data_IF_372093377166
#
_entry.id   IF_372093377166
#
_cell.length_a   1.000
_cell.length_b   1.000
_cell.length_c   1.000
_cell.angle_alpha   90.00
_cell.angle_beta   90.00
_cell.angle_gamma   90.00
#
_symmetry.space_group_name_H-M   'P 1'
#
loop_
_entity.id
_entity.type
_entity.pdbx_description
1 polymer ?
#
# COMPACT_ATOMS: atom_id res chain seq x y z
N UNK A 1 -13.14 48.09 -41.01
CA UNK A 1 -13.95 47.10 -40.44
C UNK A 1 -13.87 47.23 -38.74
N UNK A 2 -14.64 48.12 -37.37
CA UNK A 2 -14.27 48.25 -35.95
C UNK A 2 -14.61 46.93 -35.66
N UNK A 3 -13.16 45.88 -35.60
CA UNK A 3 -12.96 44.74 -34.59
C UNK A 3 -13.82 45.21 -33.21
N UNK A 4 -14.79 44.80 -32.58
CA UNK A 4 -15.55 44.80 -31.19
C UNK A 4 -14.49 43.82 -30.26
N UNK A 5 -13.51 44.30 -29.33
CA UNK A 5 -12.78 43.59 -28.74
C UNK A 5 -14.11 43.79 -27.33
N UNK A 6 -14.53 43.09 -27.25
CA UNK A 6 -15.33 42.54 -26.02
C UNK A 6 -14.68 42.05 -25.11
N UNK A 7 -13.69 42.78 -24.41
CA UNK A 7 -13.53 42.35 -22.86
C UNK A 7 -14.63 41.91 -21.45
N UNK A 8 -13.78 41.20 -20.45
CA UNK A 8 -14.27 40.82 -19.54
C UNK A 8 -14.86 41.75 -18.40
N UNK A 9 -16.19 41.93 -17.82
CA UNK A 9 -16.06 43.10 -16.70
C UNK A 9 -15.67 42.23 -15.66
N UNK A 10 -15.34 43.26 -14.31
CA UNK A 10 -14.50 42.95 -13.48
C UNK A 10 -16.01 42.69 -12.52
N UNK A 11 -16.94 42.61 -12.88
CA UNK A 11 -18.24 41.87 -11.72
C UNK A 11 -18.19 40.10 -12.24
N UNK A 12 -18.18 39.98 -13.79
CA UNK A 12 -18.04 38.88 -14.49
C UNK A 12 -16.47 37.99 -14.02
N UNK A 13 -15.36 38.31 -13.88
CA UNK A 13 -14.57 37.97 -12.87
C UNK A 13 -14.77 37.51 -11.25
N UNK A 14 -15.13 38.93 -10.98
CA UNK A 14 -15.71 38.31 -9.49
C UNK A 14 -16.55 37.52 -9.05
N UNK A 15 -17.22 36.45 -10.18
CA UNK A 15 -19.15 36.22 -9.83
C UNK A 15 -17.96 35.11 -10.20
N UNK A 16 -17.24 33.93 -11.22
CA UNK A 16 -16.57 33.13 -11.46
C UNK A 16 -15.36 32.95 -10.42
N UNK A 17 -15.01 33.82 -9.70
CA UNK A 17 -14.25 33.43 -8.41
C UNK A 17 -14.81 32.84 -7.55
N UNK A 18 -15.92 33.36 -6.83
CA UNK A 18 -16.79 33.35 -6.03
C UNK A 18 -17.43 31.64 -5.99
N UNK A 19 -17.48 31.56 -7.53
CA UNK A 19 -18.50 30.00 -8.03
C UNK A 19 -17.24 29.54 -7.90
N UNK A 20 -16.10 29.24 -8.39
CA UNK A 20 -14.93 28.45 -8.48
C UNK A 20 -14.45 27.97 -6.86
N UNK A 21 -14.78 29.40 -6.19
CA UNK A 21 -14.57 29.25 -4.72
C UNK A 21 -15.00 28.22 -3.83
N UNK A 22 -16.63 28.37 -3.84
CA UNK A 22 -17.54 27.47 -3.39
C UNK A 22 -17.05 25.88 -4.30
N UNK A 23 -17.61 25.84 -5.36
CA UNK A 23 -17.18 24.88 -5.90
C UNK A 23 -15.64 23.75 -5.37
N UNK A 24 -14.59 24.58 -5.39
CA UNK A 24 -13.73 24.03 -4.46
C UNK A 24 -14.05 23.61 -3.43
N UNK A 25 -14.27 24.61 -2.25
CA UNK A 25 -14.50 24.01 -1.10
C UNK A 25 -14.61 22.69 -0.97
N UNK A 26 -16.03 22.62 -1.53
CA UNK A 26 -16.76 20.88 -1.80
C UNK A 26 -15.91 19.69 -2.05
N UNK A 27 -14.94 20.39 -3.22
CA UNK A 27 -14.64 19.14 -3.78
C UNK A 27 -13.36 18.78 -3.65
N UNK A 28 -12.26 19.39 -3.14
CA UNK A 28 -11.18 19.42 -1.74
C UNK A 28 -11.18 18.01 -1.24
N UNK A 29 -12.34 18.06 0.31
CA UNK A 29 -12.71 16.98 1.06
C UNK A 29 -13.13 15.99 0.07
N UNK A 30 -13.82 15.76 -0.82
CA UNK A 30 -13.95 14.78 -1.37
C UNK A 30 -13.49 13.65 -2.07
N UNK A 31 -12.23 14.62 -2.99
CA UNK A 31 -11.05 13.77 -3.34
C UNK A 31 -9.78 13.20 -2.32
N UNK A 32 -9.85 13.86 -1.31
CA UNK A 32 -8.54 13.46 -0.28
C UNK A 32 -9.71 12.10 0.27
N UNK A 33 -10.55 11.92 -0.12
CA UNK A 33 -11.21 10.99 0.88
C UNK A 33 -11.45 10.17 0.00
N UNK A 34 -11.30 9.96 -1.60
CA UNK A 34 -11.24 8.84 -2.59
C UNK A 34 -9.96 8.31 -2.65
N UNK A 35 -8.77 9.65 -2.54
CA UNK A 35 -7.51 9.00 -2.34
C UNK A 35 -7.16 8.48 -1.23
N UNK A 36 -7.22 8.65 -0.09
CA UNK A 36 -7.38 7.70 1.29
C UNK A 36 -7.92 5.85 0.54
N UNK A 37 -9.22 6.45 0.11
CA UNK A 37 -9.99 4.64 -0.15
C UNK A 37 -8.95 3.93 -1.10
N UNK A 38 -8.19 4.38 -1.92
CA UNK A 38 -7.99 4.09 -3.03
C UNK A 38 -6.85 3.66 -2.37
N UNK A 39 -5.73 3.88 -1.79
CA UNK A 39 -4.61 3.52 -1.07
C UNK A 39 -4.96 2.61 0.14
N UNK A 40 -6.31 2.36 0.45
CA UNK A 40 -6.49 1.58 1.33
C UNK A 40 -6.86 -0.15 0.10
N UNK A 41 -7.55 0.28 -0.64
CA UNK A 41 -7.84 -0.29 -1.79
C UNK A 41 -6.65 -1.49 -2.40
N UNK A 42 -5.61 -0.25 -2.69
CA UNK A 42 -4.73 -0.79 -3.21
C UNK A 42 -3.81 -1.32 -2.22
N UNK A 43 -3.41 -1.24 -1.02
CA UNK A 43 -3.06 -2.20 0.26
C UNK A 43 -3.41 -3.41 0.52
N UNK A 44 -4.67 -3.71 0.37
CA UNK A 44 -5.80 -4.57 0.40
C UNK A 44 -5.48 -5.63 -0.97
N UNK A 45 -5.70 -4.91 -1.93
CA UNK A 45 -4.87 -6.07 -3.07
C UNK A 45 -3.64 -6.92 -2.90
N UNK A 46 -2.65 -5.63 -2.35
CA UNK A 46 -1.13 -6.09 -2.44
C UNK A 46 -1.05 -7.03 -1.24
N UNK A 47 -1.67 -6.95 -0.04
CA UNK A 47 -1.49 -7.84 0.90
C UNK A 47 -2.29 -9.55 0.64
N UNK A 48 -3.59 -9.26 -0.16
CA UNK A 48 -4.35 -10.37 -0.76
C UNK A 48 -3.18 -11.29 -1.40
N UNK A 49 -2.92 -10.59 -2.69
CA UNK A 49 -2.05 -11.17 -3.54
C UNK A 49 -0.81 -12.36 -2.29
N UNK A 50 -0.16 -11.18 -1.66
CA UNK A 50 1.32 -12.00 -0.75
C UNK A 50 0.36 -13.29 0.33
N UNK A 51 -0.60 -13.06 0.68
CA UNK A 51 -1.34 -14.54 1.14
C UNK A 51 -1.71 -15.15 0.59
N UNK A 52 -2.55 -15.46 -0.53
CA UNK A 52 -1.93 -16.38 -1.67
C UNK A 52 -1.16 -17.08 -2.30
N UNK A 53 0.35 -16.10 -2.81
CA UNK A 53 0.95 -16.55 -2.98
C UNK A 53 1.84 -17.49 -2.21
N UNK A 54 1.94 -16.78 -0.64
CA UNK A 54 2.15 -18.18 0.33
C UNK A 54 1.79 -19.21 0.58
N UNK A 55 0.51 -19.30 0.38
CA UNK A 55 -0.35 -20.52 0.47
C UNK A 55 0.23 -21.41 -0.85
N UNK A 56 0.47 -20.92 -2.17
CA UNK A 56 0.63 -21.35 -3.13
C UNK A 56 2.32 -22.27 -2.63
N UNK A 57 2.82 -21.28 -1.92
CA UNK A 57 4.32 -21.45 -1.76
C UNK A 57 4.30 -23.09 -0.64
N UNK A 58 3.44 -23.17 0.22
CA UNK A 58 3.35 -23.86 0.95
C UNK A 58 3.15 -25.12 0.52
N UNK A 59 2.48 -24.79 -0.30
CA UNK A 59 1.19 -26.23 -1.12
C UNK A 59 2.47 -26.77 -2.25
N UNK A 60 3.24 -25.93 -3.02
CA UNK A 60 4.16 -26.66 -3.50
C UNK A 60 5.42 -27.26 -3.05
N UNK A 61 5.68 -26.69 -1.43
CA UNK A 61 6.83 -27.83 -0.90
C UNK A 61 6.37 -28.82 -0.12
N UNK A 62 4.63 -28.34 0.30
CA UNK A 62 4.20 -30.01 0.46
C UNK A 62 4.08 -31.29 -0.27
N UNK A 63 4.07 -30.48 -1.54
CA UNK A 63 3.97 -31.66 -2.96
C UNK A 63 5.53 -32.08 -3.01
N UNK A 64 6.59 -31.40 -3.43
CA UNK A 64 8.02 -31.49 -3.12
C UNK A 64 8.77 -32.08 -2.40
N UNK A 65 8.37 -31.60 -1.41
CA UNK A 65 9.27 -32.42 0.33
C UNK A 65 8.52 -33.21 1.53
N UNK A 66 7.23 -33.02 1.25
CA UNK A 66 6.39 -33.58 2.24
C UNK A 66 5.95 -33.07 3.19
N UNK A 67 6.24 -31.63 3.03
CA UNK A 67 6.37 -30.73 4.20
C UNK A 67 5.86 -29.20 3.86
N UNK A 68 4.80 -28.87 4.53
CA UNK A 68 3.84 -27.52 4.38
C UNK A 68 5.25 -26.26 5.67
N UNK A 69 5.50 -25.35 4.61
CA UNK A 69 6.47 -24.21 5.01
C UNK A 69 6.15 -22.91 4.23
N UNK A 70 6.69 -21.95 4.93
CA UNK A 70 6.88 -20.40 4.70
C UNK A 70 8.32 -19.45 4.43
N UNK A 71 8.27 -19.18 3.33
CA UNK A 71 9.84 -18.30 3.27
C UNK A 71 9.48 -17.33 4.36
N UNK A 72 11.38 -17.30 4.54
CA UNK A 72 11.47 -16.09 5.73
C UNK A 72 10.93 -14.28 5.32
N UNK A 73 10.92 -14.50 4.14
CA UNK A 73 10.47 -13.19 3.43
C UNK A 73 8.94 -13.20 2.68
N UNK A 74 7.93 -12.87 3.02
CA UNK A 74 6.65 -12.96 2.42
C UNK A 74 6.80 -12.75 1.35
N UNK A 75 7.71 -11.93 0.44
CA UNK A 75 7.78 -11.37 -1.04
C UNK A 75 8.40 -12.44 -1.86
N UNK A 76 9.04 -13.00 -1.21
CA UNK A 76 9.75 -14.22 -1.53
C UNK A 76 8.85 -15.67 -2.64
N UNK A 77 7.62 -15.46 -2.05
CA UNK A 77 6.28 -16.14 -2.53
C UNK A 77 6.02 -15.98 -3.82
N UNK A 78 5.77 -14.46 -3.86
CA UNK A 78 6.31 -13.83 -5.04
C UNK A 78 6.65 -13.87 -6.38
N UNK A 79 5.88 -14.10 -7.36
CA UNK A 79 6.62 -14.70 -8.84
C UNK A 79 6.91 -12.87 -9.12
N UNK A 80 6.14 -11.96 -8.95
CA UNK A 80 6.26 -10.48 -9.33
C UNK A 80 6.84 -9.77 -7.94
N UNK A 81 7.38 -8.94 -7.29
CA UNK A 81 7.60 -8.10 -6.45
C UNK A 81 6.68 -6.80 -7.11
N UNK A 82 5.93 -6.33 -5.87
CA UNK A 82 6.03 -4.82 -5.74
C UNK A 82 7.08 -4.03 -6.71
N UNK A 83 6.42 -2.88 -7.43
CA UNK A 83 7.58 -2.15 -8.38
C UNK A 83 8.64 -1.42 -7.06
N UNK A 84 7.90 -1.03 -6.10
CA UNK A 84 8.72 -0.05 -4.64
C UNK A 84 9.41 -0.67 -3.91
N UNK A 85 9.06 -2.13 -4.01
CA UNK A 85 9.27 -3.22 -3.10
C UNK A 85 11.05 -2.58 -2.63
N UNK A 86 11.60 -2.47 -1.64
CA UNK A 86 12.69 -2.51 -1.29
C UNK A 86 12.97 -3.70 -0.39
N UNK A 87 13.97 -4.51 -0.63
CA UNK A 87 14.73 -5.50 0.34
C UNK A 87 15.46 -4.95 1.66
N UNK A 88 15.90 -3.72 1.52
CA UNK A 88 16.61 -3.60 2.54
C UNK A 88 16.22 -4.22 4.29
N UNK A 89 15.28 -4.42 4.09
CA UNK A 89 14.78 -4.36 6.00
C UNK A 89 14.60 -3.77 6.33
N UNK A 90 14.85 -2.37 6.25
CA UNK A 90 14.12 -1.13 7.07
C UNK A 90 12.78 -0.93 7.20
N UNK A 91 12.50 -0.11 8.29
CA UNK A 91 11.04 0.38 8.09
C UNK A 91 10.64 1.44 7.02
N UNK A 92 9.72 1.14 5.95
CA UNK A 92 9.74 2.74 4.75
C UNK A 92 9.90 3.35 5.09
N UNK A 93 10.40 4.54 4.13
CA UNK A 93 10.74 6.00 4.21
C UNK A 93 11.07 6.43 3.51
N UNK A 94 9.93 5.82 2.00
CA UNK A 94 9.81 6.72 0.44
C UNK A 94 8.41 6.68 0.74
N UNK A 95 7.75 6.82 -0.16
CA UNK A 95 5.95 7.01 -0.62
C UNK A 95 5.48 6.14 -1.51
N UNK A 96 4.65 5.24 -1.04
CA UNK A 96 4.48 4.03 -1.68
C UNK A 96 5.46 2.40 -1.74
N UNK A 97 6.67 2.47 -1.20
CA UNK A 97 7.36 1.66 -0.05
C UNK A 97 6.79 0.74 0.30
N UNK A 98 6.79 -0.53 -0.09
CA UNK A 98 6.94 -1.74 0.46
C UNK A 98 8.23 -2.50 0.98
N UNK A 99 8.31 -2.98 2.01
CA UNK A 99 9.32 -3.56 2.52
C UNK A 99 9.40 -4.65 3.71
N UNK A 100 9.99 -5.85 4.05
CA UNK A 100 9.59 -6.64 4.98
C UNK A 100 10.74 -6.45 6.03
N UNK A 101 10.33 -6.35 7.61
CA UNK A 101 11.25 -5.76 8.32
C UNK A 101 11.34 -6.96 9.35
N UNK A 102 12.54 -7.40 9.58
CA UNK A 102 12.41 -8.97 10.64
C UNK A 102 12.50 -8.00 11.97
N UNK A 103 11.46 -8.82 12.68
CA UNK A 103 11.28 -8.46 13.95
C UNK A 103 11.54 -9.87 15.13
N UNK A 104 11.92 -9.85 15.76
CA UNK A 104 11.96 -11.22 16.30
C UNK A 104 12.14 -10.84 17.66
N UNK A 105 11.50 -9.78 18.38
CA UNK A 105 11.66 -9.49 19.90
C UNK A 105 10.62 -10.20 21.13
N UNK A 106 9.58 -10.70 19.85
CA UNK A 106 8.56 -10.94 20.68
C UNK A 106 8.02 -12.70 20.99
N UNK A 107 9.25 -12.99 20.10
CA UNK A 107 9.13 -14.60 19.72
C UNK A 107 7.82 -15.86 19.10
N UNK A 108 7.05 -14.57 19.01
CA UNK A 108 5.71 -15.03 17.62
C UNK A 108 5.73 -14.87 16.53
N UNK A 109 6.40 -14.07 16.10
CA UNK A 109 6.37 -13.01 14.90
C UNK A 109 7.61 -12.86 13.99
N UNK A 110 8.36 -13.46 13.17
CA UNK A 110 9.20 -13.12 12.10
C UNK A 110 9.58 -12.20 12.15
N UNK A 111 8.61 -11.16 12.14
CA UNK A 111 8.48 -9.80 11.22
C UNK A 111 7.21 -9.00 10.90
N UNK A 112 7.08 -8.16 9.97
CA UNK A 112 6.26 -7.33 9.46
C UNK A 112 6.39 -6.98 8.39
N UNK A 113 5.22 -7.02 7.60
CA UNK A 113 5.40 -6.23 6.14
C UNK A 113 4.87 -4.76 6.75
N UNK A 114 5.78 -3.77 5.84
CA UNK A 114 5.52 -2.29 6.55
C UNK A 114 5.29 -1.90 4.87
N UNK A 115 4.27 -0.57 4.47
CA UNK A 115 4.01 0.15 3.73
C UNK A 115 3.73 1.67 4.32
N UNK A 116 4.41 2.60 3.28
CA UNK A 116 4.36 3.77 3.53
C UNK A 116 3.31 4.54 2.60
N UNK A 117 2.25 5.11 2.81
CA UNK A 117 1.60 6.10 1.90
C UNK A 117 1.80 7.74 1.64
N UNK A 118 1.52 7.86 0.74
CA UNK A 118 2.07 10.05 0.13
C UNK A 118 1.79 10.92 1.35
N UNK A 119 1.05 10.58 2.40
CA UNK A 119 0.96 11.30 3.78
C UNK A 119 2.08 10.48 4.57
N UNK A 120 3.08 10.31 4.33
CA UNK A 120 3.92 9.54 5.11
C UNK A 120 3.02 8.64 6.56
N UNK A 121 2.01 8.52 6.87
CA UNK A 121 1.59 7.11 7.43
C UNK A 121 2.02 6.13 7.21
N UNK A 122 2.16 4.68 7.96
CA UNK A 122 2.91 3.44 7.95
C UNK A 122 1.82 2.88 8.36
N UNK A 123 1.92 2.02 7.80
CA UNK A 123 0.55 0.51 8.13
C UNK A 123 2.08 -0.82 8.23
N UNK A 124 1.02 -1.62 9.11
CA UNK A 124 2.30 -2.66 9.20
C UNK A 124 1.19 -4.01 9.41
N UNK A 125 2.06 -4.89 8.85
CA UNK A 125 1.05 -6.48 9.11
C UNK A 125 2.29 -7.06 9.28
N UNK A 126 1.58 -7.86 10.68
CA UNK A 126 1.89 -8.99 11.31
C UNK A 126 2.60 -10.02 10.56
N UNK A 127 4.09 -10.87 9.90
CA UNK A 127 4.07 -11.57 9.23
C UNK A 127 4.75 -12.96 10.01
N UNK A 128 4.01 -14.07 10.45
CA UNK A 128 4.72 -15.61 11.47
C UNK A 128 4.97 -16.80 9.81
N UNK A 129 6.16 -17.03 9.93
CA UNK A 129 6.48 -18.36 8.44
C UNK A 129 5.62 -19.85 9.98
N UNK A 130 5.19 -19.77 10.45
CA UNK A 130 4.56 -20.77 11.12
C UNK A 130 6.22 -21.62 11.70
N UNK A 131 6.72 -20.67 12.95
CA UNK A 131 6.93 -21.25 14.16
C UNK A 131 6.34 -22.84 14.36
N UNK A 132 7.01 -24.06 13.94
CA UNK A 132 6.02 -25.30 14.18
C UNK A 132 6.77 -25.47 15.66
N UNK A 133 6.15 -25.12 16.70
CA UNK A 133 6.08 -25.43 18.22
C UNK A 133 5.31 -26.76 18.37
N UNK A 134 5.30 -27.74 16.99
CA UNK A 134 5.17 -29.25 17.28
C UNK A 134 6.31 -29.75 17.92
N UNK A 135 6.47 -30.31 19.35
CA UNK A 135 7.18 -30.99 20.08
C UNK A 135 7.03 -31.66 19.38
N UNK A 136 7.50 -32.79 18.32
CA UNK A 136 8.27 -33.82 17.52
C UNK A 136 8.28 -35.12 19.57
N UNK A 137 7.48 -35.17 19.97
CA UNK A 137 7.40 -36.70 20.69
C UNK A 137 7.85 -37.62 19.51
#
# INVERSE_FOLDING_TARGET
MKKNKNGFTLIELIMVMIILGIMAAVAIPRYLETIEKSEVASEDAVVNTIMVALENYAQNRMLTEGRRYWPDNPFDALVTKPQTYSPDGTPCDEDNEWTYVVDASDGQFTGYISHQRADNSRYQWSYNKGINTGTDD
#
